data_IF_385559985791
#
_entry.id   IF_385559985791
#
_cell.length_a   1.000
_cell.length_b   1.000
_cell.length_c   1.000
_cell.angle_alpha   90.00
_cell.angle_beta   90.00
_cell.angle_gamma   90.00
#
_symmetry.space_group_name_H-M   'P 1'
#
loop_
_entity.id
_entity.type
_entity.pdbx_description
1 polymer ?
#
# COMPACT_ATOMS: atom_id res chain seq x y z
N UNK A 1 -1.83 1.91 -33.03
CA UNK A 1 -2.60 1.72 -31.49
C UNK A 1 -2.43 0.42 -31.24
N UNK A 2 -2.37 -0.21 -30.47
CA UNK A 2 -1.75 -1.35 -29.58
C UNK A 2 -2.60 -1.35 -28.82
N UNK A 3 -3.94 -2.42 -29.38
CA UNK A 3 -4.88 -2.61 -28.07
C UNK A 3 -4.14 -2.78 -26.75
N UNK A 4 -4.46 -2.31 -25.85
CA UNK A 4 -4.15 -1.96 -24.45
C UNK A 4 -4.77 -3.54 -24.13
N UNK A 5 -3.80 -4.69 -24.50
CA UNK A 5 -4.19 -6.16 -24.48
C UNK A 5 -5.23 -6.19 -23.02
N UNK A 6 -4.50 -5.53 -21.70
CA UNK A 6 -4.90 -5.15 -20.45
C UNK A 6 -6.32 -5.17 -20.57
N UNK A 7 -6.72 -3.80 -21.30
CA UNK A 7 -8.48 -3.87 -21.50
C UNK A 7 -8.97 -4.67 -21.94
N UNK A 8 -8.77 -5.35 -22.33
CA UNK A 8 -9.77 -6.86 -22.93
C UNK A 8 -9.78 -7.90 -21.91
N UNK A 9 -8.89 -7.54 -20.71
CA UNK A 9 -9.02 -8.28 -19.55
C UNK A 9 -10.00 -8.05 -18.27
N UNK A 10 -10.64 -9.24 -18.16
CA UNK A 10 -11.81 -8.90 -16.50
C UNK A 10 -10.62 -8.07 -15.26
N UNK A 11 -11.64 -7.40 -14.48
CA UNK A 11 -10.78 -6.89 -13.59
C UNK A 11 -10.45 -7.63 -12.38
N UNK A 12 -10.67 -8.78 -12.18
CA UNK A 12 -10.44 -10.24 -11.48
C UNK A 12 -9.24 -11.09 -11.47
N UNK A 13 -9.26 -11.08 -13.38
CA UNK A 13 -7.53 -11.22 -13.46
C UNK A 13 -7.05 -10.71 -13.47
N UNK A 14 -6.98 -9.05 -13.93
CA UNK A 14 -6.41 -8.06 -13.99
C UNK A 14 -5.45 -8.05 -12.30
N UNK A 15 -6.61 -8.27 -11.60
CA UNK A 15 -6.55 -7.90 -9.70
C UNK A 15 -5.18 -9.20 -9.40
N UNK A 16 -5.81 -10.07 -10.20
CA UNK A 16 -4.86 -12.16 -9.24
C UNK A 16 -3.44 -11.51 -10.37
N UNK A 17 -2.87 -11.21 -11.10
CA UNK A 17 -2.16 -10.55 -12.25
C UNK A 17 -1.26 -10.02 -10.75
N UNK A 18 -1.85 -8.53 -10.49
CA UNK A 18 -1.00 -7.95 -9.02
C UNK A 18 -0.98 -8.85 -8.37
N UNK A 19 -1.85 -9.61 -7.58
CA UNK A 19 -1.45 -10.24 -6.87
C UNK A 19 -0.21 -11.07 -6.78
N UNK A 20 0.82 -11.59 -7.53
CA UNK A 20 2.15 -12.03 -7.98
C UNK A 20 2.80 -11.24 -7.80
N UNK A 21 2.36 -9.52 -7.79
CA UNK A 21 3.83 -8.99 -7.66
C UNK A 21 3.98 -8.34 -6.26
N UNK A 22 3.41 -9.38 -5.26
CA UNK A 22 3.39 -8.78 -3.56
C UNK A 22 4.82 -8.85 -3.37
N UNK A 23 5.83 -9.38 -3.36
CA UNK A 23 7.13 -9.03 -3.15
C UNK A 23 7.27 -7.87 -2.96
N UNK A 24 7.20 -6.58 -3.54
CA UNK A 24 7.21 -5.19 -2.82
C UNK A 24 6.08 -4.43 -3.61
N UNK A 25 5.97 -3.44 -2.27
CA UNK A 25 4.80 -2.82 -2.32
C UNK A 25 4.87 -1.39 -3.50
N UNK A 26 6.51 -1.62 -3.50
CA UNK A 26 6.70 -0.41 -4.42
C UNK A 26 6.12 -0.37 -6.19
N UNK A 27 6.36 -2.11 -6.42
CA UNK A 27 6.02 -2.66 -7.96
C UNK A 27 4.27 -2.13 -7.90
N UNK A 28 3.51 -1.67 -7.15
CA UNK A 28 2.16 -1.06 -7.33
C UNK A 28 1.94 -0.35 -7.44
N UNK A 29 3.05 0.95 -7.05
CA UNK A 29 2.85 2.07 -7.18
C UNK A 29 2.97 2.31 -8.83
N UNK A 30 4.03 1.24 -8.99
CA UNK A 30 4.46 1.91 -10.62
C UNK A 30 3.22 1.29 -11.70
N UNK A 31 2.63 0.13 -11.05
CA UNK A 31 1.80 -0.57 -12.09
C UNK A 31 0.32 0.70 -12.25
N UNK A 32 0.43 1.46 -11.37
CA UNK A 32 -0.56 1.91 -11.15
C UNK A 32 -0.62 3.43 -11.73
N UNK A 33 0.76 3.66 -12.48
CA UNK A 33 0.96 4.59 -13.62
C UNK A 33 0.85 4.31 -15.14
N UNK A 34 0.48 3.13 -15.07
CA UNK A 34 0.49 2.82 -16.84
C UNK A 34 -0.95 2.52 -17.01
N UNK A 35 -1.81 2.60 -16.24
CA UNK A 35 -2.93 2.93 -16.93
C UNK A 35 -4.31 3.62 -16.09
N UNK A 36 -5.34 4.45 -16.20
CA UNK A 36 -6.49 4.96 -15.56
C UNK A 36 -7.54 3.69 -14.81
N UNK A 37 -7.20 2.70 -15.69
CA UNK A 37 -7.82 1.38 -15.33
C UNK A 37 -7.36 0.23 -14.05
N UNK A 38 -6.04 0.38 -13.79
CA UNK A 38 -4.87 -0.20 -13.30
C UNK A 38 -5.21 1.15 -11.79
N UNK A 39 -5.13 1.98 -11.90
CA UNK A 39 -4.93 3.15 -11.09
C UNK A 39 -6.13 2.99 -9.92
N UNK A 40 -7.18 2.40 -11.19
CA UNK A 40 -8.17 2.72 -10.35
C UNK A 40 -8.69 1.55 -9.40
N UNK A 41 -8.09 0.01 -9.90
CA UNK A 41 -8.33 -0.96 -8.99
C UNK A 41 -7.24 -1.44 -7.72
N UNK A 42 -5.71 -0.90 -8.22
CA UNK A 42 -5.41 -0.64 -6.48
C UNK A 42 -5.29 0.34 -6.10
N UNK A 43 -6.32 1.30 -6.38
CA UNK A 43 -6.41 2.22 -5.38
C UNK A 43 -7.93 1.80 -4.45
N UNK A 44 -8.54 1.09 -4.90
CA UNK A 44 -9.89 0.47 -4.36
C UNK A 44 -10.03 -0.62 -3.62
N UNK A 45 -8.99 -1.78 -4.07
CA UNK A 45 -9.20 -3.16 -3.51
C UNK A 45 -7.98 -2.95 -2.90
N UNK A 46 -6.59 -3.00 -3.10
CA UNK A 46 -5.41 -3.13 -2.29
C UNK A 46 -5.04 -2.57 -1.54
N UNK A 47 -4.51 -1.03 -1.85
CA UNK A 47 -4.10 0.10 -1.12
C UNK A 47 -5.35 -0.15 0.03
N UNK A 48 -6.43 -0.13 0.69
CA UNK A 48 -7.41 -0.36 1.30
C UNK A 48 -7.37 -1.44 2.49
N UNK A 49 -6.98 -2.96 1.50
CA UNK A 49 -6.21 -3.66 2.90
C UNK A 49 -5.41 -4.07 3.05
N UNK A 50 -3.73 -3.60 2.54
CA UNK A 50 -2.84 -3.55 3.01
C UNK A 50 -2.67 -2.19 3.77
N UNK A 51 -3.20 -1.31 4.00
CA UNK A 51 -3.25 0.11 5.43
C UNK A 51 -3.73 -0.70 6.40
N UNK A 52 -5.36 -1.38 6.42
CA UNK A 52 -5.98 -1.68 7.45
C UNK A 52 -4.81 -3.19 7.60
N UNK A 53 -4.46 -3.63 7.53
CA UNK A 53 -3.38 -4.65 8.18
C UNK A 53 -2.13 -4.15 8.37
N UNK A 54 -1.54 -3.17 7.66
CA UNK A 54 -0.05 -2.85 8.19
C UNK A 54 0.05 -1.45 9.29
N UNK A 55 -0.88 -0.69 9.03
CA UNK A 55 -0.86 0.46 9.92
C UNK A 55 -2.61 0.34 10.78
N UNK A 56 -3.20 -0.72 11.25
CA UNK A 56 -4.71 -0.39 11.28
C UNK A 56 -4.98 0.69 12.01
N UNK A 57 -4.04 1.06 13.19
CA UNK A 57 -4.31 1.99 14.30
C UNK A 57 -4.52 3.51 13.63
N UNK A 58 -3.43 3.71 13.00
CA UNK A 58 -3.71 5.14 11.80
C UNK A 58 -4.78 4.95 10.62
N UNK A 59 -5.26 4.15 10.25
CA UNK A 59 -6.14 3.84 9.77
C UNK A 59 -7.79 4.22 10.66
N UNK A 60 -7.42 3.71 11.40
CA UNK A 60 -8.48 3.72 12.85
C UNK A 60 -8.98 4.97 13.29
N UNK A 61 -7.65 5.93 13.21
CA UNK A 61 -7.73 7.53 13.52
C UNK A 61 -8.09 8.65 12.68
N UNK A 62 -7.41 8.01 11.31
CA UNK A 62 -7.69 9.00 10.21
C UNK A 62 -9.02 8.80 9.51
N UNK A 63 -9.39 7.77 9.65
CA UNK A 63 -10.52 7.67 8.91
C UNK A 63 -11.98 7.51 9.63
N UNK A 64 -11.99 7.83 11.11
CA UNK A 64 -12.93 7.90 11.93
C UNK A 64 -14.24 8.96 11.68
N UNK A 65 -15.27 8.24 12.07
CA UNK A 65 -16.60 8.85 11.18
C UNK A 65 -16.64 10.44 11.26
N UNK A 66 -15.91 11.40 11.97
CA UNK A 66 -16.03 12.71 12.39
C UNK A 66 -15.59 13.06 10.68
N UNK A 67 -14.72 12.71 9.37
CA UNK A 67 -14.52 12.89 8.22
C UNK A 67 -15.64 12.18 7.55
N UNK A 68 -16.68 12.20 6.85
CA UNK A 68 -17.64 11.79 6.38
C UNK A 68 -17.49 11.60 4.99
N UNK A 69 -16.21 11.81 4.11
CA UNK A 69 -16.08 11.21 2.81
C UNK A 69 -14.45 10.09 3.20
N UNK A 70 -14.96 9.27 3.03
CA UNK A 70 -13.62 8.58 2.98
C UNK A 70 -12.47 9.03 1.46
N UNK A 71 -11.92 9.66 1.80
CA UNK A 71 -11.31 10.82 -0.06
C UNK A 71 -11.12 8.94 -1.26
N UNK A 72 -11.63 9.53 -2.12
CA UNK A 72 -11.33 8.84 -3.78
C UNK A 72 -9.57 8.50 -3.48
N UNK A 73 -8.73 8.98 -2.63
CA UNK A 73 -7.12 8.95 -2.57
C UNK A 73 -6.64 9.15 -0.99
N UNK A 74 -7.34 9.03 -0.19
CA UNK A 74 -7.15 8.44 1.07
C UNK A 74 -5.90 7.70 1.17
N UNK A 75 -6.63 6.34 0.56
CA UNK A 75 -5.79 5.22 0.97
C UNK A 75 -4.71 5.01 0.15
N UNK A 76 -4.79 5.69 -0.69
CA UNK A 76 -3.31 6.48 -1.42
C UNK A 76 -2.20 6.58 -0.89
N UNK A 77 -2.39 7.67 -0.37
CA UNK A 77 -1.66 8.86 0.72
C UNK A 77 -1.02 7.88 1.98
N UNK A 78 -2.09 6.78 2.84
CA UNK A 78 -1.65 6.34 3.54
C UNK A 78 -0.66 4.60 3.07
N UNK A 79 -1.08 4.20 1.77
CA UNK A 79 -0.07 3.31 1.23
C UNK A 79 1.33 3.92 1.36
N UNK A 80 1.16 5.31 0.51
CA UNK A 80 3.04 5.66 0.81
C UNK A 80 3.47 6.32 2.11
N UNK A 81 2.60 6.34 2.85
CA UNK A 81 3.31 6.57 4.16
C UNK A 81 3.55 5.36 4.70
N UNK A 82 3.09 4.62 4.70
CA UNK A 82 3.17 2.97 5.38
C UNK A 82 4.64 2.70 4.75
N UNK A 83 5.04 3.12 3.22
CA UNK A 83 6.00 2.29 1.92
C UNK A 83 6.97 2.97 2.35
N UNK A 84 6.92 4.21 1.90
CA UNK A 84 7.89 5.21 1.82
C UNK A 84 8.70 5.94 2.97
N UNK A 85 7.72 6.01 4.37
CA UNK A 85 7.79 7.17 5.62
C UNK A 85 8.71 5.93 6.45
N UNK A 86 9.90 5.33 6.07
CA UNK A 86 10.76 4.87 7.38
C UNK A 86 10.90 5.61 8.66
N UNK A 87 10.72 7.05 8.82
CA UNK A 87 10.29 7.59 10.30
C UNK A 87 8.75 6.81 11.22
N UNK A 88 8.15 6.03 10.32
CA UNK A 88 6.88 5.65 11.01
C UNK A 88 7.47 4.52 11.66
N UNK A 89 8.27 3.95 11.51
CA UNK A 89 8.80 2.42 12.15
C UNK A 89 9.50 3.19 13.10
N UNK A 90 10.01 4.20 13.33
CA UNK A 90 10.91 4.56 14.65
C UNK A 90 9.95 5.37 15.24
N UNK A 91 8.97 5.89 15.09
CA UNK A 91 7.96 6.41 16.05
C UNK A 91 7.05 5.11 16.57
N UNK A 92 7.30 4.13 16.45
CA UNK A 92 6.82 2.86 17.21
C UNK A 92 4.93 2.52 16.38
N UNK A 93 4.93 3.63 15.26
CA UNK A 93 3.59 3.98 14.74
C UNK A 93 3.34 2.62 13.57
N UNK A 94 4.27 1.80 12.82
CA UNK A 94 4.83 0.85 12.21
C UNK A 94 4.84 -0.52 13.50
N UNK A 95 4.10 -1.11 13.07
CA UNK A 95 4.09 -2.15 14.58
C UNK A 95 4.82 -3.20 13.93
N UNK A 96 5.92 -4.07 14.52
CA UNK A 96 7.11 -4.79 14.38
C UNK A 96 6.91 -5.97 12.85
N UNK A 97 5.94 -5.90 12.05
CA UNK A 97 6.20 -7.30 11.33
C UNK A 97 5.89 -6.86 9.99
N UNK A 98 6.21 -5.17 9.81
CA UNK A 98 6.94 -4.82 8.01
C UNK A 98 8.21 -4.78 7.62
N UNK A 99 8.92 -5.83 7.72
CA UNK A 99 10.18 -6.42 7.28
C UNK A 99 9.80 -5.76 5.37
N UNK A 100 10.19 -4.08 5.36
CA UNK A 100 10.11 -3.77 3.79
C UNK A 100 10.96 -4.23 2.92
N UNK A 101 11.53 -5.42 2.95
CA UNK A 101 12.86 -5.21 2.51
C UNK A 101 13.84 -4.69 2.44
N UNK A 102 14.22 -3.77 3.85
CA UNK A 102 15.20 -3.25 4.52
C UNK A 102 15.85 -4.13 4.94
N UNK A 103 16.33 -5.19 4.89
CA UNK A 103 17.20 -5.82 6.32
C UNK A 103 18.55 -5.02 6.77
N UNK A 104 18.20 -4.68 7.67
CA UNK A 104 18.91 -3.78 8.47
C UNK A 104 19.83 -4.26 9.64
N UNK A 105 20.85 -4.60 9.39
CA UNK A 105 21.40 -5.05 10.76
C UNK A 105 20.71 -4.34 12.48
N UNK A 106 20.19 -4.72 13.08
CA UNK A 106 20.13 -4.24 13.95
C UNK A 106 21.23 -3.74 15.02
N UNK A 107 21.66 -2.42 15.04
CA UNK A 107 22.46 -2.10 15.77
C UNK A 107 22.22 -3.33 17.44
N UNK A 108 23.82 -3.01 17.98
CA UNK A 108 23.72 -3.91 19.19
C UNK A 108 22.62 -3.21 20.57
N UNK A 109 22.06 -4.18 21.27
CA UNK A 109 20.86 -3.90 22.42
C UNK A 109 21.93 -3.04 22.90
N UNK A 110 21.68 -1.71 23.33
CA UNK A 110 23.00 -1.05 24.24
C UNK A 110 21.44 -1.48 25.51
N UNK A 111 22.11 -2.99 26.60
CA UNK A 111 21.42 -2.87 27.71
C UNK A 111 22.28 -2.30 28.71
N UNK A 112 21.25 -1.30 29.39
CA UNK A 112 21.85 -0.24 30.65
C UNK A 112 21.59 -1.29 31.55
#
# INVERSE_FOLDING_TARGET
MEDMVFAKLSDDVVLNIFFKLEDDPRNWAQVACVSSKFSSLIRTVRWRNNCTTTIPSVVSNLLSPATTASPPDGWAVLHKLAVCCPGLLYSSVLLENSNFGLERELGPDETF
#
